data_IF_695433040395
#
_entry.id   IF_695433040395
#
_cell.length_a   1.000
_cell.length_b   1.000
_cell.length_c   1.000
_cell.angle_alpha   90.00
_cell.angle_beta   90.00
_cell.angle_gamma   90.00
#
_symmetry.space_group_name_H-M   'P 1'
#
loop_
_entity.id
_entity.type
_entity.pdbx_description
1 polymer ?
#
# COMPACT_ATOMS: atom_id res chain seq x y z
N UNK A 1 -32.50 -45.96 -66.78
CA UNK A 1 -32.80 -44.87 -67.10
C UNK A 1 -33.19 -43.53 -66.38
N UNK A 2 -32.63 -42.49 -66.85
CA UNK A 2 -33.07 -41.15 -66.18
C UNK A 2 -31.94 -40.90 -64.79
N UNK A 3 -30.59 -40.44 -65.04
CA UNK A 3 -30.81 -38.66 -65.63
C UNK A 3 -31.03 -37.60 -64.82
N UNK A 4 -29.69 -36.99 -64.33
CA UNK A 4 -29.68 -35.38 -63.51
C UNK A 4 -29.71 -35.28 -62.46
N UNK A 5 -29.16 -34.35 -61.36
CA UNK A 5 -28.37 -33.05 -62.04
C UNK A 5 -27.91 -32.91 -60.45
N UNK A 6 -26.45 -32.45 -60.26
CA UNK A 6 -26.31 -31.27 -59.66
C UNK A 6 -26.50 -29.72 -59.92
N UNK A 7 -27.00 -28.60 -59.19
CA UNK A 7 -25.45 -27.60 -59.16
C UNK A 7 -25.23 -27.15 -57.55
N UNK A 8 -24.39 -26.25 -57.74
CA UNK A 8 -23.91 -25.99 -57.06
C UNK A 8 -24.61 -24.60 -55.58
N UNK A 9 -23.57 -24.58 -54.92
CA UNK A 9 -22.87 -23.15 -54.29
C UNK A 9 -23.69 -22.18 -53.89
N UNK A 10 -23.82 -22.25 -52.16
CA UNK A 10 -24.05 -20.62 -51.81
C UNK A 10 -23.49 -20.79 -50.28
N UNK A 11 -22.06 -20.32 -50.23
CA UNK A 11 -21.49 -19.94 -49.13
C UNK A 11 -22.49 -18.97 -48.55
N UNK A 12 -22.78 -19.22 -46.99
CA UNK A 12 -23.37 -18.42 -45.86
C UNK A 12 -22.25 -18.05 -44.59
N UNK A 13 -21.21 -17.18 -44.65
CA UNK A 13 -20.91 -16.72 -43.60
C UNK A 13 -22.04 -16.34 -42.35
N UNK A 14 -21.80 -17.10 -41.67
CA UNK A 14 -22.75 -16.53 -40.36
C UNK A 14 -21.57 -15.84 -39.45
N UNK A 15 -21.27 -14.48 -39.67
CA UNK A 15 -20.35 -13.86 -38.68
C UNK A 15 -21.77 -13.84 -37.59
N UNK A 16 -21.62 -15.10 -36.79
CA UNK A 16 -21.95 -14.45 -35.37
C UNK A 16 -21.30 -13.37 -34.45
N UNK A 17 -21.68 -12.00 -34.74
CA UNK A 17 -20.88 -11.13 -33.47
C UNK A 17 -20.99 -11.31 -32.46
N UNK A 18 -19.77 -11.67 -31.99
CA UNK A 18 -18.78 -11.66 -30.11
C UNK A 18 -19.76 -10.37 -29.80
N UNK A 19 -21.17 -10.21 -29.12
CA UNK A 19 -21.17 -8.85 -27.83
C UNK A 19 -20.08 -9.12 -26.70
N UNK A 20 -19.24 -8.68 -27.03
CA UNK A 20 -18.58 -8.52 -25.62
C UNK A 20 -19.31 -7.53 -24.59
N UNK A 21 -20.66 -8.32 -23.98
CA UNK A 21 -20.77 -7.48 -22.61
C UNK A 21 -19.89 -8.00 -21.55
N UNK A 22 -19.23 -6.51 -21.63
CA UNK A 22 -18.52 -6.64 -20.44
C UNK A 22 -19.24 -6.19 -18.93
N UNK A 23 -19.93 -7.85 -18.62
CA UNK A 23 -19.98 -7.87 -17.17
C UNK A 23 -18.91 -7.70 -16.26
N UNK A 24 -19.35 -6.82 -15.57
CA UNK A 24 -18.04 -7.40 -14.36
C UNK A 24 -18.42 -8.37 -13.56
N UNK A 25 -17.67 -9.15 -14.15
CA UNK A 25 -17.67 -10.61 -13.44
C UNK A 25 -16.72 -10.06 -12.12
N UNK A 26 -17.73 -9.93 -11.14
CA UNK A 26 -16.98 -10.17 -9.46
C UNK A 26 -16.97 -11.68 -9.34
N UNK A 27 -15.65 -12.22 -10.31
CA UNK A 27 -14.88 -13.54 -9.61
C UNK A 27 -15.13 -13.44 -8.29
N UNK A 28 -15.30 -15.28 -7.98
CA UNK A 28 -15.65 -15.44 -6.09
C UNK A 28 -14.09 -15.10 -5.69
N UNK A 29 -13.73 -14.78 -4.59
CA UNK A 29 -12.66 -14.85 -3.89
C UNK A 29 -11.97 -15.83 -4.30
N UNK A 30 -10.39 -16.16 -4.06
CA UNK A 30 -9.35 -17.07 -4.12
C UNK A 30 -8.33 -16.99 -3.46
N UNK A 31 -7.84 -18.20 -2.99
CA UNK A 31 -6.96 -18.57 -2.20
C UNK A 31 -6.03 -19.41 -2.55
N UNK A 32 -4.64 -19.18 -2.93
CA UNK A 32 -3.96 -19.73 -3.17
C UNK A 32 -3.14 -20.50 -2.36
N UNK A 33 -2.41 -21.65 -1.67
CA UNK A 33 -2.46 -22.40 -0.72
C UNK A 33 -0.79 -22.76 -0.99
N UNK A 34 0.32 -22.54 -0.11
CA UNK A 34 1.46 -22.77 -0.32
C UNK A 34 1.74 -24.48 -0.98
N UNK A 35 0.80 -25.14 -0.88
CA UNK A 35 0.59 -26.82 -1.63
C UNK A 35 0.70 -26.25 -3.24
N UNK A 36 0.66 -25.52 -3.38
CA UNK A 36 -0.48 -25.58 -5.10
C UNK A 36 -2.02 -25.68 -5.44
N UNK A 37 -2.78 -25.92 -3.94
CA UNK A 37 -3.88 -26.22 -4.17
C UNK A 37 -4.65 -24.41 -4.21
N UNK A 38 -5.69 -24.34 -4.77
CA UNK A 38 -6.48 -23.13 -4.73
C UNK A 38 -7.86 -23.51 -4.31
N UNK A 39 -8.50 -22.79 -3.51
CA UNK A 39 -9.93 -22.83 -3.06
C UNK A 39 -10.47 -21.43 -3.27
N UNK A 40 -11.68 -20.98 -3.94
CA UNK A 40 -12.57 -20.54 -3.98
C UNK A 40 -14.15 -20.32 -3.66
N UNK A 41 -14.17 -19.23 -2.78
CA UNK A 41 -14.91 -19.10 -1.96
C UNK A 41 -15.79 -17.50 -1.73
N UNK A 42 -16.25 -17.62 -0.96
CA UNK A 42 -16.33 -16.04 -0.33
C UNK A 42 -15.58 -15.81 1.27
N UNK A 43 -14.50 -14.84 0.78
CA UNK A 43 -13.41 -14.36 2.36
C UNK A 43 -14.65 -13.78 3.28
N UNK A 44 -14.98 -14.11 4.14
CA UNK A 44 -15.39 -13.66 5.45
C UNK A 44 -14.89 -12.92 6.35
N UNK A 45 -13.73 -13.15 6.86
CA UNK A 45 -13.15 -12.95 7.90
C UNK A 45 -11.29 -13.08 8.34
N UNK A 46 -10.54 -12.23 8.63
CA UNK A 46 -9.59 -12.57 9.64
C UNK A 46 -9.75 -13.01 11.13
N UNK A 47 -9.41 -14.33 11.13
CA UNK A 47 -9.75 -14.54 12.62
C UNK A 47 -9.02 -15.65 13.18
N UNK A 48 -8.72 -15.65 14.55
CA UNK A 48 -7.31 -16.60 14.88
C UNK A 48 -6.62 -17.20 13.82
N UNK A 49 -5.98 -16.19 13.77
CA UNK A 49 -4.73 -16.90 12.38
C UNK A 49 -5.27 -17.37 11.23
N UNK A 50 -6.41 -17.45 11.26
CA UNK A 50 -7.36 -18.06 10.15
C UNK A 50 -7.86 -17.08 8.78
N UNK A 51 -7.99 -16.91 8.02
CA UNK A 51 -8.96 -16.64 6.67
C UNK A 51 -10.45 -17.81 6.72
N UNK A 52 -11.52 -17.09 7.12
CA UNK A 52 -12.60 -17.89 7.41
C UNK A 52 -12.88 -17.85 5.69
N UNK A 53 -13.57 -18.93 4.99
CA UNK A 53 -13.41 -18.59 3.63
C UNK A 53 -15.62 -19.68 3.63
N UNK A 54 -16.14 -18.98 3.42
CA UNK A 54 -17.56 -19.40 2.53
C UNK A 54 -17.49 -20.63 1.24
N UNK A 55 -17.58 -22.22 1.49
CA UNK A 55 -17.36 -22.84 0.65
C UNK A 55 -18.82 -23.68 0.47
N UNK A 56 -19.47 -23.49 -0.61
CA UNK A 56 -21.03 -24.08 -0.47
C UNK A 56 -21.91 -23.70 0.49
N UNK A 57 -22.43 -24.44 1.72
CA UNK A 57 -23.24 -24.55 2.63
C UNK A 57 -22.12 -24.29 3.77
N UNK A 58 -21.03 -24.37 3.51
CA UNK A 58 -20.11 -24.29 5.23
C UNK A 58 -19.36 -23.67 5.23
N UNK A 59 -18.34 -22.68 6.31
CA UNK A 59 -17.81 -22.63 6.05
C UNK A 59 -16.22 -22.82 6.74
N UNK A 60 -14.61 -22.80 5.55
CA UNK A 60 -13.93 -23.38 6.42
C UNK A 60 -13.05 -22.26 6.70
N UNK A 61 -11.76 -22.72 7.48
CA UNK A 61 -11.09 -21.43 8.47
C UNK A 61 -9.64 -22.07 7.56
N UNK A 62 -9.06 -21.47 6.97
CA UNK A 62 -7.77 -21.68 6.20
C UNK A 62 -6.13 -20.69 6.98
N UNK A 63 -5.28 -21.36 7.39
CA UNK A 63 -4.53 -20.64 8.12
C UNK A 63 -3.62 -19.59 7.40
N UNK A 64 -3.35 -18.54 7.75
CA UNK A 64 -2.62 -17.60 7.02
C UNK A 64 -1.45 -18.18 6.65
N UNK A 65 -0.54 -19.12 7.65
CA UNK A 65 0.87 -19.49 7.66
C UNK A 65 0.80 -20.21 6.74
N UNK A 66 -0.16 -21.31 5.76
CA UNK A 66 -0.60 -22.18 4.97
C UNK A 66 -1.19 -21.17 3.23
N UNK A 67 -1.53 -19.98 3.21
CA UNK A 67 -1.77 -19.03 2.58
C UNK A 67 -0.97 -18.55 1.56
N UNK A 68 -0.44 -18.67 0.43
CA UNK A 68 0.70 -17.57 -0.45
C UNK A 68 -0.13 -16.95 -1.24
N UNK A 69 -1.36 -16.92 -1.53
CA UNK A 69 -1.93 -15.62 -1.90
C UNK A 69 -3.02 -15.35 -2.19
N UNK A 70 -3.77 -14.16 -1.72
CA UNK A 70 -5.59 -14.15 -2.12
C UNK A 70 -5.64 -13.06 -3.13
N UNK A 71 -6.71 -13.26 -3.92
CA UNK A 71 -7.55 -12.87 -5.01
C UNK A 71 -8.71 -12.24 -4.16
N UNK A 72 -8.92 -11.14 -3.44
CA UNK A 72 -10.15 -10.81 -3.37
C UNK A 72 -10.63 -9.21 -3.72
N UNK A 73 -11.54 -9.03 -4.45
CA UNK A 73 -11.68 -7.60 -5.01
C UNK A 73 -12.15 -6.67 -4.13
N UNK A 74 -11.16 -5.01 -3.65
CA UNK A 74 -11.61 -5.17 -2.90
C UNK A 74 -13.26 -3.85 -2.55
N UNK A 75 -13.19 -4.15 -1.21
CA UNK A 75 -14.71 -3.97 -0.63
C UNK A 75 -14.84 -2.42 -1.71
N UNK A 76 -16.49 -2.26 -2.05
CA UNK A 76 -16.67 -0.60 -2.48
C UNK A 76 -16.48 0.57 -1.59
N UNK A 77 -16.51 0.20 -0.57
CA UNK A 77 -16.02 1.10 0.89
C UNK A 77 -14.75 1.33 0.89
N UNK A 78 -14.03 0.86 -0.14
CA UNK A 78 -12.52 1.29 -0.21
C UNK A 78 -12.37 2.79 -0.69
N UNK A 79 -12.73 2.48 -2.01
CA UNK A 79 -13.34 3.59 -3.08
C UNK A 79 -13.97 4.91 -2.48
N UNK A 80 -15.25 4.72 -1.67
CA UNK A 80 -16.14 5.24 -0.95
C UNK A 80 -14.93 6.50 0.13
N UNK A 81 -14.36 5.62 0.90
CA UNK A 81 -13.47 6.34 1.80
C UNK A 81 -12.27 7.09 0.88
N UNK A 82 -11.93 6.81 -0.03
CA UNK A 82 -10.30 7.52 -0.78
C UNK A 82 -10.97 8.75 -1.71
N UNK A 83 -12.67 9.04 -1.44
CA UNK A 83 -13.29 10.07 -1.74
C UNK A 83 -13.74 11.17 -0.61
N UNK A 84 -14.03 9.89 0.61
CA UNK A 84 -14.46 10.45 2.11
C UNK A 84 -13.83 11.52 3.01
N UNK A 85 -14.46 12.33 3.71
CA UNK A 85 -13.70 13.22 4.52
C UNK A 85 -12.74 12.17 5.54
N UNK A 86 -11.65 12.95 6.14
CA UNK A 86 -10.99 12.27 6.95
C UNK A 86 -12.47 11.66 8.25
N UNK A 87 -12.87 12.29 8.32
CA UNK A 87 -13.38 11.16 9.74
C UNK A 87 -14.33 10.32 9.05
N UNK A 88 -15.21 10.65 7.96
CA UNK A 88 -15.97 9.66 7.29
C UNK A 88 -15.19 8.25 6.78
N UNK A 89 -14.27 8.38 6.14
CA UNK A 89 -12.67 7.64 5.80
C UNK A 89 -12.61 6.76 7.01
N UNK A 90 -12.34 7.28 8.31
CA UNK A 90 -12.41 6.12 9.39
C UNK A 90 -13.46 5.73 9.62
N UNK A 91 -14.68 6.29 9.80
CA UNK A 91 -16.00 5.44 9.72
C UNK A 91 -16.22 3.98 8.89
N UNK A 92 -15.44 4.41 7.75
CA UNK A 92 -15.67 2.80 6.72
C UNK A 92 -14.94 2.28 6.61
N UNK A 93 -13.91 2.55 7.17
CA UNK A 93 -12.02 1.65 7.14
C UNK A 93 -11.98 0.76 8.23
N UNK A 94 -12.56 1.58 9.36
CA UNK A 94 -12.44 1.41 10.69
C UNK A 94 -12.67 -0.80 10.79
N UNK A 95 -14.18 -0.85 10.39
CA UNK A 95 -14.95 -2.27 10.21
C UNK A 95 -13.77 -2.96 9.44
N UNK A 96 -13.68 -2.78 8.38
CA UNK A 96 -12.94 -3.10 7.25
C UNK A 96 -11.83 -3.67 7.64
N UNK A 97 -10.61 -2.93 8.27
CA UNK A 97 -9.46 -3.05 8.53
C UNK A 97 -9.57 -4.24 9.97
N UNK A 98 -10.36 -3.85 10.76
CA UNK A 98 -10.67 -4.77 11.57
C UNK A 98 -11.04 -6.06 11.51
N UNK A 99 -11.97 -6.49 10.59
CA UNK A 99 -12.69 -7.34 10.07
C UNK A 99 -11.58 -8.50 8.94
N UNK A 100 -10.38 -7.54 8.28
CA UNK A 100 -9.35 -8.20 7.16
C UNK A 100 -8.13 -7.82 7.46
N UNK A 101 -7.70 -7.33 8.57
CA UNK A 101 -5.84 -7.20 8.91
C UNK A 101 -5.45 -8.57 8.88
N UNK A 102 -4.22 -8.43 8.53
CA UNK A 102 -3.55 -9.51 8.17
C UNK A 102 -3.63 -10.77 6.96
N UNK A 103 -5.21 -10.42 6.23
CA UNK A 103 -5.39 -10.44 4.62
C UNK A 103 -4.04 -10.23 4.09
N UNK A 104 -3.79 -11.36 3.12
CA UNK A 104 -2.22 -10.51 1.64
C UNK A 104 -3.54 -10.49 0.95
N UNK A 105 -4.07 -8.94 0.62
CA UNK A 105 -4.59 -9.05 -0.25
C UNK A 105 -4.25 -7.61 -0.39
N UNK A 106 -3.94 -6.97 -1.37
CA UNK A 106 -3.15 -5.28 -1.68
C UNK A 106 -4.17 -4.75 -0.84
N UNK A 107 -5.11 -4.40 -1.13
CA UNK A 107 -6.12 -3.24 -0.66
C UNK A 107 -6.44 -3.37 0.79
N UNK A 108 -5.81 -4.46 1.92
CA UNK A 108 -6.12 -4.69 3.04
C UNK A 108 -5.01 -4.19 3.81
N UNK A 109 -3.60 -3.79 3.20
CA UNK A 109 -2.61 -2.39 4.28
C UNK A 109 -2.64 -1.30 3.30
N UNK A 110 -3.38 -1.20 2.14
CA UNK A 110 -3.24 0.02 2.06
C UNK A 110 -4.56 0.74 2.59
N UNK A 111 -5.91 0.45 3.10
CA UNK A 111 -6.50 0.43 4.02
C UNK A 111 -6.27 0.35 5.28
N UNK A 112 -5.50 0.27 5.56
CA UNK A 112 -4.39 0.33 7.16
C UNK A 112 -3.85 1.43 6.99
N UNK A 113 -3.15 1.96 5.84
CA UNK A 113 -2.69 2.96 5.76
C UNK A 113 -3.25 4.20 6.11
N UNK A 114 -4.15 3.90 5.31
CA UNK A 114 -5.17 5.28 5.14
C UNK A 114 -5.54 5.63 6.01
N UNK A 115 -6.10 4.37 7.01
CA UNK A 115 -6.94 4.57 8.20
C UNK A 115 -6.11 5.47 9.42
N UNK A 116 -4.59 4.55 9.19
CA UNK A 116 -4.02 5.47 10.06
C UNK A 116 -3.39 6.89 10.11
N UNK A 117 -3.27 7.29 8.52
CA UNK A 117 -2.87 8.54 7.97
C UNK A 117 -4.19 9.45 9.30
N UNK A 118 -6.01 9.25 8.82
CA UNK A 118 -7.08 9.70 9.03
C UNK A 118 -6.55 9.69 10.66
N UNK A 119 -6.57 8.96 11.40
CA UNK A 119 -6.24 8.75 12.82
C UNK A 119 -5.51 9.60 13.48
N UNK A 120 -3.93 9.61 12.64
CA UNK A 120 -2.83 11.27 12.98
C UNK A 120 -3.52 12.74 12.14
N UNK A 121 -4.21 12.21 11.14
CA UNK A 121 -4.59 13.76 11.21
C UNK A 121 -6.38 14.37 12.22
N UNK A 122 -6.59 13.48 12.70
CA UNK A 122 -7.76 13.90 13.45
C UNK A 122 -7.28 14.04 15.18
N UNK A 123 -6.05 14.12 15.42
CA UNK A 123 -5.65 13.87 16.73
C UNK A 123 -5.41 12.51 17.27
N UNK A 124 -6.02 11.41 16.75
CA UNK A 124 -6.04 10.38 17.49
C UNK A 124 -4.70 9.19 17.12
N UNK A 125 -3.66 10.03 17.52
CA UNK A 125 -2.19 9.47 17.58
C UNK A 125 -2.01 8.73 17.88
N UNK A 126 -2.43 7.69 18.77
CA UNK A 126 -2.37 6.45 19.38
C UNK A 126 -2.68 5.26 18.64
N UNK A 127 -4.02 5.75 18.28
CA UNK A 127 -5.07 4.54 16.91
C UNK A 127 -4.28 4.62 16.13
N UNK A 128 -3.60 5.53 15.31
CA UNK A 128 -2.59 6.01 14.04
C UNK A 128 -1.36 4.73 14.72
N UNK A 129 -0.85 4.96 15.72
CA UNK A 129 0.40 3.86 15.69
C UNK A 129 0.29 2.51 16.07
N UNK A 130 -0.98 1.96 16.60
CA UNK A 130 -1.71 0.89 16.98
C UNK A 130 -1.60 -0.06 15.43
N UNK A 131 -2.37 0.95 14.92
CA UNK A 131 -2.41 0.64 13.30
C UNK A 131 -1.24 0.29 12.62
N UNK A 132 -0.62 1.16 12.42
CA UNK A 132 0.70 1.00 12.03
C UNK A 132 2.01 -0.05 12.84
N UNK A 133 1.75 -0.68 14.47
CA UNK A 133 2.56 -0.93 14.74
C UNK A 133 1.70 -2.75 13.96
N UNK A 134 0.12 -2.92 14.08
CA UNK A 134 -0.38 -4.07 13.64
C UNK A 134 0.26 -4.46 12.22
N UNK A 135 0.56 -3.49 11.51
CA UNK A 135 0.97 -3.56 9.62
C UNK A 135 2.17 -3.94 9.73
N UNK A 136 3.52 -3.75 10.79
CA UNK A 136 4.61 -4.23 10.65
C UNK A 136 5.14 -5.73 11.34
N UNK A 137 3.85 -6.17 12.06
CA UNK A 137 3.80 -7.34 12.54
C UNK A 137 2.90 -8.63 11.97
N UNK A 138 1.99 -7.85 10.60
CA UNK A 138 1.02 -8.77 10.17
C UNK A 138 1.58 -8.66 8.54
N UNK A 139 2.01 -7.78 8.15
CA UNK A 139 3.30 -8.14 6.56
C UNK A 139 4.20 -7.89 6.90
N UNK A 140 4.89 -8.62 7.56
CA UNK A 140 6.34 -8.67 8.05
C UNK A 140 7.16 -9.07 5.81
N UNK A 141 8.46 -8.31 5.83
CA UNK A 141 9.27 -8.23 5.00
C UNK A 141 8.46 -7.69 3.87
N UNK A 142 7.57 -7.28 4.08
CA UNK A 142 6.60 -6.53 2.78
C UNK A 142 7.00 -5.02 2.58
N UNK A 143 6.58 -4.98 0.99
CA UNK A 143 6.96 -2.62 1.20
C UNK A 143 5.60 -2.63 2.31
N UNK A 144 4.39 -3.26 2.43
CA UNK A 144 3.51 -2.41 3.53
C UNK A 144 4.39 -1.88 4.91
N UNK A 145 5.38 -3.03 5.53
CA UNK A 145 6.40 -2.90 6.68
C UNK A 145 7.07 -1.82 6.42
N UNK A 146 7.84 -1.76 5.10
CA UNK A 146 8.23 -0.60 4.77
C UNK A 146 7.65 0.71 4.96
N UNK A 147 6.21 1.03 4.56
CA UNK A 147 5.32 2.27 4.46
C UNK A 147 4.77 2.39 6.11
N UNK A 148 4.51 1.28 7.05
CA UNK A 148 4.46 1.57 7.92
C UNK A 148 5.45 2.11 9.19
N UNK A 149 6.75 1.58 8.96
CA UNK A 149 7.91 2.14 9.39
C UNK A 149 7.88 3.52 9.06
N UNK A 150 7.85 3.88 7.82
CA UNK A 150 7.49 5.59 8.00
C UNK A 150 6.42 6.23 8.23
N UNK A 151 5.17 5.60 8.35
CA UNK A 151 4.33 5.90 9.93
C UNK A 151 4.63 6.15 10.73
N UNK A 152 5.67 4.74 11.81
CA UNK A 152 5.72 5.52 13.48
C UNK A 152 6.75 6.36 12.80
N UNK A 153 8.02 6.51 12.25
CA UNK A 153 8.58 7.58 12.05
C UNK A 153 7.94 8.89 12.00
N UNK A 154 7.33 8.88 11.36
CA UNK A 154 6.61 10.07 11.51
C UNK A 154 5.70 10.61 12.71
N UNK A 155 5.14 9.78 12.94
CA UNK A 155 4.24 9.33 14.66
C UNK A 155 5.34 10.52 15.65
N UNK A 156 6.35 9.20 15.67
CA UNK A 156 7.64 9.77 16.79
C UNK A 156 8.47 10.98 16.64
N UNK A 157 8.48 11.78 15.78
CA UNK A 157 8.69 12.42 15.24
C UNK A 157 8.13 13.49 15.63
N UNK A 158 6.79 13.32 15.41
CA UNK A 158 5.56 15.09 16.31
C UNK A 158 5.64 14.75 17.87
N UNK A 159 6.21 13.56 18.39
CA UNK A 159 6.19 13.20 19.50
C UNK A 159 8.02 13.56 20.12
N UNK A 160 8.46 14.19 19.54
CA UNK A 160 10.18 14.82 19.32
C UNK A 160 11.06 13.68 19.88
N UNK A 161 10.51 12.14 19.80
CA UNK A 161 11.23 10.83 19.69
C UNK A 161 12.66 10.93 18.85
N UNK A 162 13.67 11.73 18.72
CA UNK A 162 14.43 12.30 17.75
C UNK A 162 15.47 10.67 17.16
N UNK A 163 16.10 10.17 18.62
CA UNK A 163 17.11 9.16 18.15
C UNK A 163 16.29 7.98 17.94
N UNK A 164 15.28 7.56 18.30
CA UNK A 164 14.44 6.68 17.81
C UNK A 164 13.74 6.72 16.32
N UNK A 165 13.45 7.93 15.83
CA UNK A 165 13.26 7.76 14.34
C UNK A 165 14.16 7.69 13.56
N UNK A 166 15.74 7.78 13.92
CA UNK A 166 16.67 7.72 13.33
C UNK A 166 17.12 5.93 13.14
N UNK A 167 17.09 5.35 14.10
CA UNK A 167 17.30 4.12 14.55
C UNK A 167 15.81 3.45 13.60
N UNK A 168 14.77 3.48 13.77
CA UNK A 168 13.91 3.00 12.91
C UNK A 168 13.84 3.01 11.18
N UNK A 169 13.89 4.33 11.13
CA UNK A 169 14.43 4.20 9.91
C UNK A 169 15.39 3.85 9.03
N UNK A 170 16.97 3.50 10.15
CA UNK A 170 17.99 2.70 9.49
C UNK A 170 18.13 2.04 8.60
N UNK A 171 17.45 1.01 8.85
CA UNK A 171 17.09 -0.17 8.07
C UNK A 171 16.51 0.14 6.41
N UNK A 172 15.25 0.85 6.29
CA UNK A 172 14.51 1.57 5.00
C UNK A 172 15.67 2.42 4.28
N UNK A 173 16.48 3.18 4.95
CA UNK A 173 17.28 4.33 4.16
C UNK A 173 18.54 3.40 3.41
N UNK A 174 18.98 2.39 4.81
CA UNK A 174 19.82 1.44 3.85
C UNK A 174 19.63 0.75 2.52
N UNK A 175 18.34 0.07 2.86
CA UNK A 175 18.03 -0.50 1.21
C UNK A 175 17.59 0.95 0.36
N UNK A 176 16.77 1.72 0.80
CA UNK A 176 17.12 2.77 0.02
C UNK A 176 18.15 3.39 -0.90
N UNK A 177 19.44 3.03 -0.18
CA UNK A 177 20.52 3.92 -1.01
C UNK A 177 21.22 2.19 -1.65
N UNK A 178 20.65 1.49 -1.72
CA UNK A 178 21.16 0.58 -2.69
C UNK A 178 20.53 0.83 -4.17
N UNK A 179 19.44 1.51 -4.38
CA UNK A 179 19.11 1.86 -5.91
C UNK A 179 18.84 3.22 -5.65
N UNK A 180 19.11 3.74 -7.43
CA UNK A 180 18.44 5.00 -7.50
C UNK A 180 17.25 5.22 -8.67
N UNK A 181 16.77 4.07 -8.81
CA UNK A 181 15.54 3.56 -9.56
C UNK A 181 14.69 2.71 -8.93
N UNK A 182 13.83 3.20 -8.05
CA UNK A 182 13.10 2.42 -6.99
C UNK A 182 11.90 2.26 -7.94
N UNK A 183 11.18 1.37 -7.51
CA UNK A 183 9.47 1.01 -8.23
C UNK A 183 8.94 2.46 -8.17
N UNK A 184 8.07 2.76 -8.36
CA UNK A 184 6.83 3.88 -7.68
C UNK A 184 6.38 3.76 -6.52
N UNK A 185 6.30 2.52 -5.62
CA UNK A 185 5.41 2.64 -4.95
C UNK A 185 6.93 2.55 -3.67
N UNK A 186 8.16 2.22 -3.74
CA UNK A 186 9.23 2.23 -2.96
C UNK A 186 9.84 3.33 -2.90
N UNK A 187 9.50 4.37 -4.21
CA UNK A 187 9.77 5.15 -4.33
C UNK A 187 9.06 6.66 -3.38
N UNK A 188 8.24 6.11 -3.19
CA UNK A 188 7.16 6.73 -2.43
C UNK A 188 7.45 6.80 -1.03
N UNK A 189 7.52 5.55 -0.38
CA UNK A 189 8.28 4.97 1.09
C UNK A 189 9.59 6.07 1.10
N UNK A 190 10.57 5.97 0.29
CA UNK A 190 12.00 6.46 0.62
C UNK A 190 12.27 7.86 0.72
N UNK A 191 11.10 8.43 0.19
CA UNK A 191 11.07 9.81 -0.08
C UNK A 191 9.92 10.35 1.31
N UNK A 192 9.29 9.74 1.99
CA UNK A 192 9.29 9.96 3.20
C UNK A 192 10.03 9.37 4.22
N UNK A 193 10.60 9.09 4.29
CA UNK A 193 12.16 8.47 4.98
C UNK A 193 13.03 9.48 4.84
N UNK A 194 13.37 9.73 3.92
CA UNK A 194 14.61 10.75 3.88
C UNK A 194 13.80 12.32 4.04
N UNK A 195 12.82 12.27 3.99
CA UNK A 195 11.95 13.70 4.29
C UNK A 195 12.02 13.93 5.82
N UNK A 196 11.26 12.48 6.23
CA UNK A 196 11.36 12.35 8.13
C UNK A 196 12.69 12.62 8.95
N UNK A 197 13.79 12.00 7.84
CA UNK A 197 15.07 12.07 8.59
C UNK A 197 15.90 13.53 8.10
N UNK A 198 15.57 14.24 7.38
CA UNK A 198 15.88 15.72 6.94
C UNK A 198 15.06 16.09 8.24
N UNK A 199 14.21 16.64 8.55
CA UNK A 199 13.95 16.89 9.66
C UNK A 199 14.09 16.45 11.36
N UNK A 200 14.41 15.80 10.93
CA UNK A 200 15.11 15.02 12.70
C UNK A 200 16.36 15.52 12.73
N UNK A 201 17.20 15.44 11.77
CA UNK A 201 18.77 16.20 11.38
C UNK A 201 19.11 17.59 11.69
N UNK A 202 17.96 17.65 11.32
CA UNK A 202 17.33 19.88 11.39
C UNK A 202 17.21 19.58 12.38
N UNK A 203 16.07 19.38 13.53
CA UNK A 203 16.20 19.77 14.80
C UNK A 203 17.37 19.50 15.47
N UNK A 204 18.60 18.14 15.41
CA UNK A 204 19.20 17.85 15.80
C UNK A 204 20.36 18.81 15.76
N UNK A 205 20.66 19.74 14.81
CA UNK A 205 21.34 20.98 14.03
C UNK A 205 22.54 20.59 13.45
N UNK A 206 22.39 18.62 12.82
CA UNK A 206 23.28 18.49 11.51
C UNK A 206 22.34 18.77 10.33
N UNK A 207 22.94 20.21 10.04
CA UNK A 207 22.51 21.24 8.92
C UNK A 207 23.21 20.10 7.40
N UNK A 208 24.11 20.18 7.10
CA UNK A 208 24.43 19.21 6.34
C UNK A 208 23.78 17.90 5.91
N UNK A 209 23.51 17.43 6.93
CA UNK A 209 23.05 16.07 6.66
C UNK A 209 22.16 16.20 6.19
N UNK A 210 21.29 17.37 7.09
CA UNK A 210 19.38 17.37 7.00
C UNK A 210 19.66 18.16 5.59
N UNK A 211 20.25 18.60 4.94
CA UNK A 211 20.57 19.23 3.67
C UNK A 211 20.26 18.23 2.57
N UNK A 212 21.80 17.10 2.24
CA UNK A 212 21.80 16.29 2.13
C UNK A 212 20.34 15.28 1.67
N UNK A 213 19.91 14.60 3.14
CA UNK A 213 18.22 14.62 2.97
C UNK A 213 17.02 14.37 2.26
N UNK A 214 17.36 15.98 2.45
CA UNK A 214 16.18 17.18 1.62
C UNK A 214 16.48 16.75 -0.11
N UNK A 215 17.09 17.03 -0.43
CA UNK A 215 18.17 16.93 -1.86
C UNK A 215 18.25 15.59 -2.05
N UNK A 216 18.13 14.28 -2.04
CA UNK A 216 18.01 12.79 -2.04
C UNK A 216 16.38 12.91 -2.36
N UNK A 217 15.61 13.63 -1.23
CA UNK A 217 13.76 13.46 -2.12
C UNK A 217 14.13 14.04 -3.38
N UNK A 218 14.12 15.17 -3.52
CA UNK A 218 13.90 15.92 -4.84
C UNK A 218 15.21 15.55 -5.91
N UNK A 219 15.95 14.97 -5.65
CA UNK A 219 16.94 14.30 -7.08
C UNK A 219 16.79 13.04 -7.11
N UNK A 220 16.37 12.34 -6.51
CA UNK A 220 16.43 10.35 -6.08
C UNK A 220 15.04 9.94 -6.01
N UNK A 221 14.66 10.44 -4.86
CA UNK A 221 12.97 9.86 -4.69
C UNK A 221 11.92 10.83 -4.56
N UNK A 222 11.77 11.15 -5.93
CA UNK A 222 10.58 12.24 -6.43
C UNK A 222 9.28 11.67 -6.29
N UNK A 223 8.84 10.23 -6.52
CA UNK A 223 7.87 9.56 -6.28
C UNK A 223 6.86 10.08 -5.99
N UNK A 224 7.07 10.15 -4.68
CA UNK A 224 6.17 11.36 -3.91
C UNK A 224 5.59 12.87 -4.13
N UNK A 225 5.00 13.40 -5.07
CA UNK A 225 5.15 15.06 -4.94
C UNK A 225 4.83 15.91 -4.19
N UNK A 226 3.80 15.33 -2.90
CA UNK A 226 3.80 16.01 -1.77
C UNK A 226 5.42 16.27 -1.24
N UNK A 227 5.98 14.76 -0.46
CA UNK A 227 7.38 14.74 0.09
C UNK A 227 8.44 15.73 -1.06
N UNK A 228 8.13 15.92 -1.93
CA UNK A 228 9.15 16.45 -2.93
C UNK A 228 8.99 18.05 -3.03
N UNK A 229 8.41 18.07 -2.87
CA UNK A 229 7.89 20.28 -2.87
C UNK A 229 8.18 20.37 -1.05
N UNK A 230 7.60 19.54 -0.53
CA UNK A 230 7.98 19.98 1.21
C UNK A 230 9.67 19.79 1.60
N UNK A 231 10.55 19.22 1.13
CA UNK A 231 11.91 18.44 0.98
C UNK A 231 12.46 20.05 0.26
N UNK A 232 12.39 20.37 -0.96
CA UNK A 232 12.67 21.74 -1.79
C UNK A 232 12.02 22.62 -0.76
N UNK A 233 11.08 22.98 0.03
CA UNK A 233 11.17 24.33 0.62
C UNK A 233 11.77 23.87 1.72
N UNK A 234 12.09 23.00 2.70
CA UNK A 234 12.89 22.65 3.60
C UNK A 234 14.30 23.09 3.16
N UNK A 235 15.11 22.35 2.13
CA UNK A 235 16.37 22.90 1.57
C UNK A 235 16.57 23.94 1.37
N UNK A 236 15.24 24.99 0.85
CA UNK A 236 15.74 26.62 0.62
C UNK A 236 15.40 27.06 1.32
N UNK A 237 14.79 26.94 2.58
CA UNK A 237 14.84 27.63 4.05
C UNK A 237 16.23 27.37 4.67
N UNK A 238 16.46 26.36 4.83
CA UNK A 238 17.84 25.80 5.41
C UNK A 238 18.90 26.52 4.87
N UNK A 239 19.02 26.20 3.38
CA UNK A 239 20.22 27.50 3.22
C UNK A 239 20.25 29.21 2.94
N UNK A 240 18.96 29.15 3.06
CA UNK A 240 18.48 30.86 3.27
C UNK A 240 19.19 31.49 4.77
N UNK A 241 18.67 30.38 5.72
CA UNK A 241 19.00 31.10 6.77
C UNK A 241 20.64 30.40 7.31
N UNK A 242 21.17 29.77 6.09
CA UNK A 242 22.42 29.17 6.88
C UNK A 242 23.19 28.95 5.52
N UNK A 243 23.70 30.09 5.13
CA UNK A 243 24.64 29.86 3.28
C UNK A 243 25.68 29.45 3.41
N UNK A 244 25.97 29.08 4.52
CA UNK A 244 27.59 28.63 4.26
C UNK A 244 27.60 26.75 4.67
N UNK A 245 26.42 26.15 4.35
CA UNK A 245 25.63 25.05 4.70
C UNK A 245 25.88 24.31 2.82
N UNK A 246 26.62 23.80 2.68
CA UNK A 246 26.58 23.01 0.88
C UNK A 246 26.81 21.67 1.29
N UNK A 247 26.27 21.09 -0.12
CA UNK A 247 26.50 19.49 0.16
C UNK A 247 27.52 19.91 -0.89
N UNK A 248 28.46 18.59 -1.41
CA UNK A 248 29.47 17.98 -2.42
C UNK A 248 29.22 17.24 -3.42
#
# INVERSE_FOLDING_TARGET
MDITCKPLYRSFLVCVGLLLAISAMHGQDKIALKTGQEVTGKILEVANGSVSVAVGAGTIPYPLANIASVEMAAPAEIDKARAASVDQAIVLLEPLVKKFKGLPADWVPDAMVRLAESYSQTGKENASIAVFQDMVKLYPGSRHQVRAQAGLAKAALKEGKLDEVLTSLAPLIAEANKTFSPSQEDGRAYSEAFLIQGQVLEKQGKLKEALESYLTVVTVFYQNPAAAKTAQEQADSLRKNNPQVVVE
#
